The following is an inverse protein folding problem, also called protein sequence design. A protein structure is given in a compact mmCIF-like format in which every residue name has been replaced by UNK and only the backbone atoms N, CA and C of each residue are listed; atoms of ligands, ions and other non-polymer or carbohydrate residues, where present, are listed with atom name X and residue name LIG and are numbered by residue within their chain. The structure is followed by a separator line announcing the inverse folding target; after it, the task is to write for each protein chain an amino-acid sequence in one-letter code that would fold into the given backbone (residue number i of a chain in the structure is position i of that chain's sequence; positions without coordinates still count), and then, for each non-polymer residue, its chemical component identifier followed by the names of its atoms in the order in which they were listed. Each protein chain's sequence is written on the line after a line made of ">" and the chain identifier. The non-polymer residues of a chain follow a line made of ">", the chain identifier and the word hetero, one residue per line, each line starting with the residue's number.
data_IF_778221537331
#
_entry.id   IF_778221537331
#
_cell.length_a   1.000
_cell.length_b   1.000
_cell.length_c   1.000
_cell.angle_alpha   90.00
_cell.angle_beta   90.00
_cell.angle_gamma   90.00
#
_symmetry.space_group_name_H-M   'P 1'
#
loop_
_entity.id
_entity.type
_entity.pdbx_description
1 polymer ?
#
# COMPACT_ATOMS: atom_id res chain seq x y z
N UNK A 1 -6.36 7.23 -15.60
CA UNK A 1 -7.43 5.93 -14.72
C UNK A 1 -6.75 5.60 -13.76
N UNK A 2 -7.77 5.23 -12.78
CA UNK A 2 -7.11 4.95 -11.68
C UNK A 2 -6.67 3.34 -11.51
N UNK A 3 -5.55 3.28 -10.92
CA UNK A 3 -4.90 1.63 -10.92
C UNK A 3 -4.47 1.33 -9.24
N UNK A 4 -5.42 0.25 -9.42
CA UNK A 4 -6.03 -0.15 -7.59
C UNK A 4 -4.80 -1.07 -7.37
N UNK A 5 -4.55 -1.51 -6.41
CA UNK A 5 -3.94 -1.78 -5.36
C UNK A 5 -4.52 -2.85 -4.18
N UNK A 6 -4.19 -3.61 -3.73
CA UNK A 6 -4.41 -4.24 -2.06
C UNK A 6 -2.27 -4.32 -1.61
N UNK A 7 -2.55 -4.35 -0.88
CA UNK A 7 -1.65 -4.06 0.30
C UNK A 7 -1.49 -4.64 1.40
N UNK A 8 -0.34 -6.04 1.94
CA UNK A 8 -0.44 -6.54 3.17
C UNK A 8 0.12 -6.61 3.59
N UNK A 9 0.31 -6.00 5.14
CA UNK A 9 1.11 -6.30 5.89
C UNK A 9 1.35 -7.69 6.98
N UNK A 10 2.17 -8.37 6.34
CA UNK A 10 2.26 -9.55 7.35
C UNK A 10 3.49 -9.68 9.10
N UNK A 11 2.64 -9.66 9.32
CA UNK A 11 3.51 -10.25 10.60
C UNK A 11 2.86 -11.18 11.88
N UNK A 12 3.36 -11.87 13.23
CA UNK A 12 3.02 -12.07 13.86
C UNK A 12 1.63 -12.35 14.46
N UNK A 13 1.03 -10.86 14.91
CA UNK A 13 0.14 -10.67 15.57
C UNK A 13 -0.83 -10.75 14.26
N UNK A 14 -0.67 -11.02 13.04
CA UNK A 14 -1.92 -10.65 12.20
C UNK A 14 -1.40 -10.06 10.93
N UNK A 15 -2.13 -10.57 9.61
CA UNK A 15 -1.90 -10.11 8.35
C UNK A 15 -3.14 -8.84 8.23
N UNK A 16 -2.58 -7.62 8.11
CA UNK A 16 -3.27 -6.48 7.98
C UNK A 16 -3.47 -5.92 6.64
N UNK A 17 -5.12 -6.22 5.97
CA UNK A 17 -5.17 -5.67 4.56
C UNK A 17 -5.43 -4.30 4.29
N UNK A 18 -4.97 -3.15 3.35
CA UNK A 18 -5.73 -1.93 2.72
C UNK A 18 -5.62 -1.83 1.45
N UNK A 19 -6.73 -1.52 0.87
CA UNK A 19 -7.22 -1.08 -0.27
C UNK A 19 -6.36 0.28 -0.60
N UNK A 20 -6.15 0.27 -1.80
CA UNK A 20 -6.08 1.46 -2.25
C UNK A 20 -6.59 1.87 -3.52
N UNK A 21 -7.10 3.21 -4.05
CA UNK A 21 -8.04 3.42 -5.25
C UNK A 21 -7.09 3.51 -6.32
N UNK A 22 -5.98 4.87 -5.94
CA UNK A 22 -5.10 5.47 -7.24
C UNK A 22 -3.78 5.03 -6.84
N UNK A 23 -2.81 5.19 -8.02
CA UNK A 23 -1.57 5.17 -7.86
C UNK A 23 -0.81 3.75 -7.13
N UNK A 24 -1.48 2.81 -7.55
CA UNK A 24 -1.15 1.07 -6.87
C UNK A 24 0.12 0.37 -8.37
N UNK A 25 0.31 0.95 -8.93
CA UNK A 25 1.37 0.56 -9.61
C UNK A 25 2.67 0.93 -8.95
N UNK A 26 3.79 -0.02 -9.50
CA UNK A 26 4.94 -0.13 -8.38
C UNK A 26 5.70 1.43 -8.00
N UNK A 27 5.85 2.15 -8.66
CA UNK A 27 6.32 3.90 -8.34
C UNK A 27 5.48 3.88 -7.05
N UNK A 28 3.98 4.15 -7.58
CA UNK A 28 3.09 4.74 -7.11
C UNK A 28 3.01 3.81 -5.29
N UNK A 29 3.67 2.45 -5.57
CA UNK A 29 3.67 1.98 -4.39
C UNK A 29 4.65 2.02 -3.22
N UNK A 30 5.62 2.51 -3.81
CA UNK A 30 7.16 2.61 -3.47
C UNK A 30 6.92 3.99 -2.94
N UNK A 31 6.25 4.90 -3.61
CA UNK A 31 6.03 6.54 -2.89
C UNK A 31 5.48 5.93 -1.56
N UNK A 32 4.40 5.74 -1.45
CA UNK A 32 3.53 5.88 -0.70
C UNK A 32 3.94 4.97 0.89
N UNK A 33 4.60 3.77 0.35
CA UNK A 33 5.40 3.05 1.66
C UNK A 33 6.42 3.62 2.49
N UNK A 34 7.40 4.25 1.24
CA UNK A 34 8.32 5.11 1.89
C UNK A 34 8.05 6.43 2.50
N UNK A 35 6.81 6.81 2.54
CA UNK A 35 6.17 7.82 2.95
C UNK A 35 5.58 7.32 4.68
N UNK A 36 5.10 6.43 4.39
CA UNK A 36 4.59 5.84 5.68
C UNK A 36 5.81 5.31 6.33
N UNK A 37 7.00 5.32 6.04
CA UNK A 37 8.27 4.92 7.02
C UNK A 37 8.81 6.24 6.98
N UNK A 38 8.54 7.40 6.32
CA UNK A 38 9.89 8.45 6.51
C UNK A 38 9.02 9.19 7.64
N UNK A 39 7.41 9.05 7.73
CA UNK A 39 6.69 10.23 8.25
C UNK A 39 5.77 9.54 9.69
N UNK A 40 5.24 8.33 8.51
CA UNK A 40 3.86 8.24 9.76
C UNK A 40 4.62 6.64 11.12
N UNK A 41 4.88 5.75 10.52
CA UNK A 41 6.54 4.35 11.20
C UNK A 41 7.25 4.99 12.28
N UNK A 42 7.40 3.99 12.63
CA UNK A 42 8.33 3.90 13.72
C UNK A 42 10.00 3.25 12.49
N UNK A 43 11.18 4.08 12.89
CA UNK A 43 12.23 4.29 12.46
C UNK A 43 12.34 2.27 12.21
N UNK A 44 12.76 1.93 11.25
CA UNK A 44 13.29 0.45 10.63
C UNK A 44 14.37 0.26 11.66
N UNK A 45 14.68 -0.91 12.57
CA UNK A 45 13.96 -1.84 12.09
C UNK A 45 12.95 -2.53 12.93
N UNK A 46 12.35 -1.07 13.46
CA UNK A 46 10.52 -1.41 14.58
C UNK A 46 9.50 -2.08 13.38
N UNK A 47 8.72 -2.75 13.46
CA UNK A 47 8.14 -3.35 12.50
C UNK A 47 7.04 -3.91 13.48
N UNK A 48 5.91 -3.69 13.38
CA UNK A 48 4.35 -3.80 14.21
C UNK A 48 3.51 -3.79 12.69
N UNK A 49 2.78 -4.58 12.04
CA UNK A 49 2.32 -4.74 11.11
C UNK A 49 0.81 -4.35 11.36
N UNK A 50 -0.26 -4.21 12.24
CA UNK A 50 -0.90 -3.20 12.44
C UNK A 50 -0.76 -1.68 12.64
N UNK A 51 0.90 -1.19 13.11
CA UNK A 51 0.95 -0.22 13.30
C UNK A 51 1.76 0.54 11.65
N UNK A 52 2.39 -0.18 11.53
CA UNK A 52 2.56 0.20 9.74
C UNK A 52 1.50 0.28 8.97
N UNK A 53 0.01 -0.51 9.19
CA UNK A 53 -0.32 -0.84 7.90
C UNK A 53 -1.64 1.31 8.71
N UNK A 54 -1.46 1.14 9.13
CA UNK A 54 -1.98 2.60 9.84
C UNK A 54 -1.10 3.82 9.41
N UNK A 55 -0.07 4.01 9.69
CA UNK A 55 0.50 4.81 8.72
C UNK A 55 0.48 4.51 7.35
N UNK A 56 0.64 3.47 6.87
CA UNK A 56 0.27 3.14 5.52
C UNK A 56 -1.37 4.02 4.98
N UNK A 57 -1.93 4.08 5.86
CA UNK A 57 -3.45 4.53 5.75
C UNK A 57 -3.18 5.95 5.60
N UNK A 58 -2.32 6.58 6.44
CA UNK A 58 -2.29 8.16 6.55
C UNK A 58 -1.48 8.90 5.51
N UNK A 59 -0.20 7.70 5.30
CA UNK A 59 0.42 8.12 4.15
C UNK A 59 -0.40 8.27 2.81
N UNK A 60 -1.36 7.37 2.79
CA UNK A 60 -2.08 7.17 1.60
C UNK A 60 -3.40 8.23 1.40
N UNK A 61 -3.51 8.69 2.66
CA UNK A 61 -4.81 9.62 2.79
C UNK A 61 -3.99 11.57 2.10
N UNK A 62 -2.42 11.47 2.65
CA UNK A 62 -2.12 12.59 2.36
C UNK A 62 -2.15 12.35 0.69
N UNK A 63 -1.68 12.00 0.26
CA UNK A 63 -1.48 11.71 -1.40
C UNK A 63 0.00 12.16 -1.59
N UNK A 64 0.50 13.14 -2.24
CA UNK A 64 1.37 12.93 -3.02
C UNK A 64 2.11 14.62 -2.44
N UNK A 65 1.85 14.67 -0.66
CA UNK A 65 2.59 15.77 -0.12
C UNK A 65 4.12 15.04 0.12
N UNK A 66 5.52 16.51 -0.25
CA UNK A 66 6.71 15.72 0.32
C UNK A 66 6.95 16.33 1.56
N UNK A 67 6.70 17.51 2.06
CA UNK A 67 7.06 17.57 3.31
C UNK A 67 6.15 18.11 4.50
N UNK A 68 6.61 18.03 5.41
CA UNK A 68 5.73 18.47 7.30
C UNK A 68 5.04 19.43 6.67
N UNK A 69 5.50 20.70 6.27
CA UNK A 69 4.80 21.60 5.66
C UNK A 69 3.39 21.58 5.02
N UNK A 70 3.72 20.73 3.81
CA UNK A 70 2.53 20.25 3.06
C UNK A 70 1.71 19.73 3.53
N UNK A 71 1.93 18.83 4.78
CA UNK A 71 0.79 18.14 5.26
C UNK A 71 0.05 18.96 6.00
N UNK A 72 1.02 20.12 6.52
CA UNK A 72 0.17 20.75 7.24
C UNK A 72 -0.91 21.65 6.76
N UNK A 73 -0.23 22.23 5.60
CA UNK A 73 -1.26 22.77 4.97
C UNK A 73 -2.52 22.18 4.44
N UNK A 74 -1.78 20.43 3.66
CA UNK A 74 -3.08 19.61 3.41
C UNK A 74 -4.42 19.37 4.28
N UNK A 75 -4.15 19.39 6.00
CA UNK A 75 -5.07 18.73 7.02
C UNK A 75 -5.58 20.44 7.20
N UNK A 76 -4.80 21.29 6.90
CA UNK A 76 -5.43 22.70 7.06
C UNK A 76 -6.75 23.04 6.69
N UNK A 77 -6.40 22.42 4.92
CA UNK A 77 -7.37 22.96 4.24
C UNK A 77 -8.55 21.68 3.91
N UNK A 78 -7.97 20.27 4.11
CA UNK A 78 -9.01 19.37 4.14
C UNK A 78 -9.54 19.00 5.39
N UNK A 79 -8.84 19.11 6.67
CA UNK A 79 -8.83 17.96 7.75
C UNK A 79 -10.63 17.93 8.09
N UNK A 80 -11.54 18.66 8.47
CA UNK A 80 -12.63 18.61 8.46
C UNK A 80 -13.56 18.36 8.05
N UNK A 81 -13.78 18.40 6.72
CA UNK A 81 -14.98 18.28 5.62
C UNK A 81 -15.31 17.36 4.96
N UNK A 82 -16.43 16.85 4.95
CA UNK A 82 -16.39 15.47 4.09
C UNK A 82 -16.05 15.36 2.80
N UNK A 83 -16.21 16.43 2.07
CA UNK A 83 -15.61 16.25 0.64
C UNK A 83 -13.99 16.30 0.68
N UNK A 84 -13.24 16.81 1.85
CA UNK A 84 -12.00 16.72 1.99
C UNK A 84 -11.44 15.10 2.29
N UNK A 85 -12.48 14.25 2.90
CA UNK A 85 -12.14 13.01 3.36
C UNK A 85 -12.70 12.35 2.79
N UNK A 86 -13.92 12.40 1.47
CA UNK A 86 -14.04 11.28 0.54
C UNK A 86 -12.83 11.53 -1.11
N UNK A 87 -12.50 12.97 -1.04
CA UNK A 87 -11.20 12.39 -2.06
C UNK A 87 -9.79 13.02 -2.19
N UNK A 88 -9.38 13.40 -0.53
CA UNK A 88 -8.58 13.34 -0.31
C UNK A 88 -7.44 11.89 -0.22
N UNK A 89 -6.47 11.77 -0.80
CA UNK A 89 -5.48 10.57 -0.19
C UNK A 89 -5.84 9.27 -0.92
N UNK A 90 -6.92 9.28 -2.03
CA UNK A 90 -6.57 8.14 -3.06
C UNK A 90 -7.29 7.08 -2.43
N UNK A 91 -8.11 7.48 -1.76
CA UNK A 91 -9.47 5.80 -1.43
C UNK A 91 -8.97 5.20 -0.62
N UNK A 92 -8.09 5.39 0.08
CA UNK A 92 -7.37 4.10 1.43
C UNK A 92 -8.40 3.67 2.35
N UNK A 93 -8.29 2.39 1.90
CA UNK A 93 -9.36 1.78 2.95
C UNK A 93 -9.00 0.67 3.75
N UNK A 94 -9.26 0.29 4.56
CA UNK A 94 -9.19 -1.14 5.71
C UNK A 94 -10.10 -2.31 5.23
N UNK A 95 -9.07 -3.24 5.19
CA UNK A 95 -9.69 -4.47 4.50
C UNK A 95 -10.22 -5.56 5.40
N UNK A 96 -10.62 -6.89 5.63
CA UNK A 96 -10.70 -7.79 6.66
C UNK A 96 -9.13 -8.32 6.75
N UNK A 97 -9.02 -8.77 8.00
CA UNK A 97 -8.05 -9.45 8.40
C UNK A 97 -7.75 -10.37 7.71
N UNK A 98 -6.47 -11.03 7.21
CA UNK A 98 -6.92 -12.20 7.07
C UNK A 98 -5.43 -12.72 5.73
N UNK A 99 -5.78 -13.89 5.04
CA UNK A 99 -5.10 -14.17 3.73
C UNK A 99 -5.37 -13.35 2.77
N UNK A 100 -4.12 -12.45 2.30
CA UNK A 100 -4.04 -11.72 1.11
C UNK A 100 -4.68 -11.85 0.19
N UNK A 101 -4.31 -13.04 -0.70
CA UNK A 101 -4.91 -13.70 -2.08
C UNK A 101 -6.74 -13.86 -1.51
N UNK A 102 -7.12 -14.34 -0.75
CA UNK A 102 -8.60 -14.37 0.01
C UNK A 102 -9.46 -13.47 -0.04
N UNK A 103 -8.56 -12.40 0.98
CA UNK A 103 -9.39 -10.67 0.74
C UNK A 103 -9.19 -9.90 -0.40
N UNK A 104 -8.16 -10.27 -1.23
CA UNK A 104 -8.13 -9.74 -2.71
C UNK A 104 -9.41 -10.58 -3.64
N UNK A 105 -9.67 -11.40 -3.98
CA UNK A 105 -10.15 -12.19 -4.52
C UNK A 105 -12.12 -11.74 -3.63
N UNK A 106 -12.11 -11.74 -2.55
CA UNK A 106 -13.70 -11.66 -1.91
C UNK A 106 -13.57 -10.08 -2.14
N UNK A 107 -12.74 -9.30 -1.72
CA UNK A 107 -13.06 -7.87 -1.77
C UNK A 107 -12.41 -6.95 -2.49
N UNK A 108 -11.61 -7.27 -3.26
CA UNK A 108 -10.91 -6.05 -4.16
C UNK A 108 -10.74 -6.98 -5.34
N UNK A 109 -11.46 -7.19 -6.38
CA UNK A 109 -11.43 -7.65 -7.45
C UNK A 109 -10.97 -6.89 -8.28
N UNK A 110 -11.20 -6.01 -8.51
CA UNK A 110 -11.03 -4.71 -9.73
C UNK A 110 -9.28 -4.42 -9.14
N UNK A 111 -8.66 -4.72 -8.49
CA UNK A 111 -7.32 -4.33 -8.40
C UNK A 111 -5.95 -4.78 -9.69
N UNK A 112 -5.16 -4.44 -9.86
CA UNK A 112 -4.25 -4.53 -11.11
C UNK A 112 -2.96 -5.14 -10.09
N UNK A 113 -2.94 -4.65 -8.62
CA UNK A 113 -1.19 -5.01 -8.24
C UNK A 113 -1.85 -5.62 -6.74
N UNK A 114 -0.64 -6.52 -6.27
CA UNK A 114 -1.12 -6.57 -4.93
C UNK A 114 0.17 -6.85 -4.19
N UNK A 115 0.57 -6.13 -3.23
CA UNK A 115 1.60 -6.29 -2.40
C UNK A 115 1.77 -6.52 -1.03
N UNK A 116 2.77 -7.58 -1.08
CA UNK A 116 3.39 -8.24 0.59
C UNK A 116 4.24 -7.89 1.44
N UNK A 117 4.50 -6.88 2.35
CA UNK A 117 5.11 -6.83 3.64
C UNK A 117 5.39 -7.45 4.67
N UNK A 118 7.18 -7.70 4.55
CA UNK A 118 7.26 -8.07 6.02
C UNK A 118 9.11 -8.19 6.21
N UNK A 119 8.69 -7.98 7.58
CA UNK A 119 10.44 -8.02 8.22
C UNK A 119 10.74 -9.54 8.22
N UNK A 120 12.26 -9.28 7.27
CA UNK A 120 13.15 -11.37 7.39
C UNK A 120 14.27 -10.73 8.06
N UNK A 121 14.61 -10.92 9.43
CA UNK A 121 15.17 -10.19 10.43
C UNK A 121 15.25 -8.86 10.49
N UNK A 122 16.09 -7.95 10.63
CA UNK A 122 15.84 -6.24 10.66
C UNK A 122 15.61 -5.83 9.16
N UNK A 123 15.33 -6.43 7.63
CA UNK A 123 14.87 -5.81 7.01
C UNK A 123 13.87 -5.90 6.57
N UNK A 124 13.17 -4.91 6.28
CA UNK A 124 11.92 -4.94 5.48
C UNK A 124 12.04 -5.61 3.85
N UNK A 125 11.04 -6.28 3.45
CA UNK A 125 10.93 -6.84 2.33
C UNK A 125 9.72 -6.70 1.93
N UNK A 126 9.39 -7.22 0.19
CA UNK A 126 8.41 -6.70 -0.23
C UNK A 126 8.02 -8.21 -0.81
N UNK A 127 7.18 -8.32 -1.41
CA UNK A 127 6.53 -9.22 -2.62
C UNK A 127 5.51 -8.44 -3.49
N UNK A 128 5.71 -8.24 -4.92
CA UNK A 128 4.81 -7.61 -5.65
C UNK A 128 3.87 -8.44 -6.63
N UNK A 129 2.90 -8.73 -6.52
CA UNK A 129 2.60 -9.40 -7.91
C UNK A 129 1.20 -8.49 -8.67
N UNK A 130 1.59 -8.79 -9.73
CA UNK A 130 0.10 -7.88 -11.02
C UNK A 130 -0.19 -9.11 -11.59
N UNK A 131 -1.80 -8.66 -11.98
CA UNK A 131 -2.52 -10.13 -12.02
C UNK A 131 -4.31 -9.57 -12.12
N UNK A 132 -4.91 -10.52 -12.40
CA UNK A 132 -6.63 -10.72 -12.17
C UNK A 132 -6.78 -11.51 -11.15
N UNK A 133 -7.76 -10.69 -10.18
CA UNK A 133 -8.11 -11.64 -9.34
C UNK A 133 -10.01 -11.05 -9.49
N UNK A 134 -10.51 -10.92 -10.30
CA UNK A 134 -11.70 -11.24 -10.59
C UNK A 134 -11.95 -12.71 -11.11
N UNK A 135 -12.43 -12.64 -10.19
CA UNK A 135 -13.54 -14.21 -10.55
C UNK A 135 -15.05 -14.73 -9.66
N UNK A 136 -15.56 -15.39 -10.03
CA UNK A 136 -17.17 -15.05 -9.66
C UNK A 136 -16.93 -16.02 -8.44
N UNK A 137 -15.93 -17.28 -8.35
CA UNK A 137 -15.55 -18.43 -7.17
C UNK A 137 -14.79 -17.65 -6.21
N UNK A 138 -14.17 -16.06 -6.33
CA UNK A 138 -13.26 -16.09 -5.38
C UNK A 138 -12.12 -16.39 -5.36
N UNK A 139 -11.65 -17.07 -6.94
CA UNK A 139 -10.24 -17.41 -6.93
C UNK A 139 -9.62 -16.74 -8.00
N UNK A 140 -7.98 -16.34 -7.49
CA UNK A 140 -7.53 -15.93 -8.53
C UNK A 140 -7.17 -16.55 -10.20
N UNK A 141 -7.44 -15.49 -10.67
CA UNK A 141 -7.58 -16.07 -12.18
C UNK A 141 -6.08 -16.21 -12.82
N UNK A 142 -5.31 -15.36 -12.29
CA UNK A 142 -3.62 -15.42 -12.44
C UNK A 142 -3.06 -14.19 -11.93
N UNK A 143 -2.14 -14.61 -11.40
CA UNK A 143 -1.32 -13.26 -10.86
C UNK A 143 0.68 -14.17 -11.10
N UNK A 144 1.32 -12.98 -11.38
CA UNK A 144 2.86 -12.99 -11.29
C UNK A 144 3.11 -12.11 -10.90
N UNK A 145 4.10 -12.96 -9.97
CA UNK A 145 5.26 -12.35 -8.87
C UNK A 145 6.16 -11.63 -9.48
N UNK A 146 6.20 -10.40 -9.91
CA UNK A 146 7.11 -9.27 -10.74
C UNK A 146 8.18 -8.83 -9.70
N UNK A 147 8.05 -9.16 -8.24
CA UNK A 147 9.31 -8.31 -7.73
C UNK A 147 9.48 -9.07 -6.22
N UNK A 148 10.58 -9.72 -5.79
CA UNK A 148 10.79 -10.18 -4.46
C UNK A 148 12.25 -9.78 -4.07
N UNK A 149 11.93 -9.53 -2.92
CA UNK A 149 13.55 -8.63 -2.03
C UNK A 149 12.89 -7.58 -0.98
N UNK A 150 14.57 -6.73 -0.68
CA UNK A 150 14.41 -5.99 0.23
C UNK A 150 13.39 -4.68 -0.21
N UNK A 151 12.67 -3.88 0.54
CA UNK A 151 12.15 -2.57 -0.12
C UNK A 151 13.07 -1.54 -0.57
N UNK A 152 14.11 -1.28 -0.71
CA UNK A 152 15.32 -0.64 -0.62
C UNK A 152 15.52 -0.85 -1.99
N UNK A 153 15.75 -2.09 -2.71
CA UNK A 153 15.49 -2.87 -3.89
C UNK A 153 14.58 -2.80 -4.97
N UNK A 154 13.29 -2.91 -4.41
CA UNK A 154 12.11 -2.34 -4.70
C UNK A 154 11.60 -1.14 -5.35
N UNK A 155 12.59 0.15 -4.51
CA UNK A 155 12.33 1.21 -4.36
C UNK A 155 12.89 1.66 -6.19
N UNK A 156 14.03 0.58 -6.07
CA UNK A 156 15.16 1.41 -6.92
C UNK A 156 14.58 0.73 -8.37
N UNK A 157 14.34 -0.65 -8.49
CA UNK A 157 13.51 -1.46 -9.32
C UNK A 157 12.17 -0.99 -9.93
N UNK A 158 11.61 -0.44 -9.40
CA UNK A 158 9.83 0.30 -9.38
C UNK A 158 10.03 1.88 -10.13
N UNK A 159 11.12 2.75 -9.48
CA UNK A 159 11.71 3.77 -10.03
C UNK A 159 12.39 3.51 -11.82
N UNK A 160 13.09 2.50 -12.12
CA UNK A 160 13.62 2.31 -13.08
C UNK A 160 12.65 2.01 -14.00
N UNK A 161 11.75 1.41 -13.74
CA UNK A 161 10.77 1.17 -14.66
C UNK A 161 9.89 1.62 -15.18
N UNK A 162 9.27 2.83 -14.23
CA UNK A 162 9.12 3.79 -14.43
C UNK A 162 9.08 5.21 -15.71
N UNK A 163 10.99 5.27 -15.14
CA UNK A 163 11.77 5.45 -16.39
C UNK A 163 11.89 5.20 -17.54
N UNK A 164 11.54 4.32 -17.15
CA UNK A 164 11.76 3.01 -18.94
C UNK A 164 10.45 3.57 -20.01
#
# INVERSE_FOLDING_TARGET
>A
MSTRALYSFLGEDGNYNVYKHHDGYPSGAARTIKTAIDWFAWPLPRYESDAFAAAFCAAGKIGWVESVEDVTEWATENGPTAQGRQWSGGGVRLMPQGNPTQVACKHCSDIEYRYELTMIGDVLNIRAFKGNWWDDKHAPIGEDEIFIGPFDQFVAWAMAKEAA
#
